data_IF_118654215923
#
_entry.id   IF_118654215923
#
_cell.length_a   1.000
_cell.length_b   1.000
_cell.length_c   1.000
_cell.angle_alpha   90.00
_cell.angle_beta   90.00
_cell.angle_gamma   90.00
#
_symmetry.space_group_name_H-M   'P 1'
#
loop_
_entity.id
_entity.type
_entity.pdbx_description
1 polymer ?
#
# COMPACT_ATOMS: atom_id res chain seq x y z
N UNK A 1 31.84 -27.10 -7.25
CA UNK A 1 30.13 -26.94 -7.89
C UNK A 1 29.07 -27.55 -7.00
N UNK A 2 28.79 -27.05 -5.98
CA UNK A 2 28.04 -27.36 -5.20
C UNK A 2 26.53 -27.26 -5.26
N UNK A 3 25.66 -28.30 -5.77
CA UNK A 3 24.38 -28.51 -5.68
C UNK A 3 23.42 -27.52 -5.03
N UNK A 4 24.09 -27.45 -3.89
CA UNK A 4 23.08 -26.93 -2.71
C UNK A 4 23.13 -24.96 -3.38
N UNK A 5 24.33 -24.89 -3.82
CA UNK A 5 24.37 -23.46 -4.31
C UNK A 5 23.18 -22.69 -5.28
N UNK A 6 23.20 -23.62 -5.95
CA UNK A 6 21.95 -23.59 -7.25
C UNK A 6 20.39 -23.96 -6.50
N UNK A 7 20.45 -24.61 -5.56
CA UNK A 7 19.13 -24.66 -5.09
C UNK A 7 18.65 -23.33 -3.81
N UNK A 8 19.65 -22.84 -3.55
CA UNK A 8 19.96 -21.71 -2.86
C UNK A 8 19.30 -20.46 -3.98
N UNK A 9 20.04 -20.40 -5.15
CA UNK A 9 20.22 -19.34 -6.08
C UNK A 9 18.38 -19.12 -6.26
N UNK A 10 17.99 -20.39 -6.66
CA UNK A 10 16.23 -20.12 -6.97
C UNK A 10 15.62 -20.45 -6.01
N UNK A 11 15.66 -20.58 -4.89
CA UNK A 11 14.84 -20.13 -3.60
C UNK A 11 15.07 -18.84 -3.86
N UNK A 12 16.12 -18.11 -4.02
CA UNK A 12 16.36 -16.29 -3.58
C UNK A 12 15.63 -15.64 -4.64
N UNK A 13 15.90 -16.21 -5.83
CA UNK A 13 14.53 -15.27 -7.04
C UNK A 13 12.91 -15.25 -6.50
N UNK A 14 12.97 -16.42 -5.74
CA UNK A 14 11.42 -16.71 -5.32
C UNK A 14 10.30 -15.91 -4.20
N UNK A 15 12.11 -15.86 -3.22
CA UNK A 15 11.84 -14.67 -2.16
C UNK A 15 11.77 -13.25 -2.63
N UNK A 16 12.78 -12.93 -3.78
CA UNK A 16 12.76 -11.39 -4.16
C UNK A 16 11.63 -10.96 -4.80
N UNK A 17 10.89 -12.04 -5.41
CA UNK A 17 9.85 -11.57 -6.47
C UNK A 17 8.57 -11.52 -5.09
N UNK A 18 8.56 -12.56 -4.27
CA UNK A 18 6.92 -12.48 -3.40
C UNK A 18 7.34 -11.47 -2.58
N UNK A 19 8.81 -10.86 -2.11
CA UNK A 19 8.96 -9.86 -1.59
C UNK A 19 8.91 -8.10 -1.98
N UNK A 20 8.89 -8.54 -3.36
CA UNK A 20 8.44 -7.29 -4.09
C UNK A 20 7.50 -6.96 -4.42
N UNK A 21 6.54 -8.20 -4.48
CA UNK A 21 5.06 -7.77 -4.79
C UNK A 21 4.39 -7.70 -3.36
N UNK A 22 4.91 -8.24 -1.83
CA UNK A 22 4.04 -7.81 -1.14
C UNK A 22 4.58 -6.43 -0.45
N UNK A 23 5.90 -5.77 -0.96
CA UNK A 23 6.31 -4.19 -0.95
C UNK A 23 5.49 -3.31 -1.97
N UNK A 24 5.58 -3.61 -3.20
CA UNK A 24 4.49 -2.99 -3.98
C UNK A 24 2.87 -3.00 -3.15
N UNK A 25 2.59 -4.53 -3.39
CA UNK A 25 1.36 -4.08 -2.65
C UNK A 25 0.87 -3.14 -1.21
N UNK A 26 1.92 -3.25 -0.64
CA UNK A 26 2.08 -2.87 0.84
C UNK A 26 2.10 -0.96 0.52
N UNK A 27 2.73 -0.59 -0.42
CA UNK A 27 3.14 1.21 -0.61
C UNK A 27 1.65 1.57 -1.56
N UNK A 28 0.86 0.25 -2.54
CA UNK A 28 -0.31 1.02 -2.78
C UNK A 28 -1.71 0.69 -1.79
N UNK A 29 -1.53 0.29 -0.69
CA UNK A 29 -2.50 0.12 0.32
C UNK A 29 -1.86 1.17 1.46
N UNK A 30 -0.96 1.90 1.38
CA UNK A 30 -0.80 2.79 2.35
C UNK A 30 -0.84 4.30 1.52
N UNK A 31 -1.54 4.20 0.05
CA UNK A 31 -1.89 5.07 -0.84
C UNK A 31 -3.13 5.54 -0.98
N UNK A 32 -3.89 4.33 -0.56
CA UNK A 32 -5.59 4.11 -0.81
C UNK A 32 -6.32 4.83 0.64
N UNK A 33 -5.23 4.45 1.77
CA UNK A 33 -5.52 4.68 2.90
C UNK A 33 -5.45 6.16 2.93
N UNK A 34 -4.13 6.81 2.57
CA UNK A 34 -4.06 8.43 2.54
C UNK A 34 -4.88 9.18 1.15
N UNK A 35 -5.25 8.51 0.67
CA UNK A 35 -6.68 8.85 -0.61
C UNK A 35 -7.88 9.37 0.25
N UNK A 36 -7.98 8.05 0.97
CA UNK A 36 -9.50 8.43 1.31
C UNK A 36 -9.70 9.15 2.47
N UNK A 37 -8.41 8.87 3.32
CA UNK A 37 -8.30 9.99 4.85
C UNK A 37 -8.35 11.53 4.48
N UNK A 38 -7.77 11.79 3.06
CA UNK A 38 -7.71 13.09 2.31
C UNK A 38 -9.01 13.77 1.58
N UNK A 39 -10.04 12.79 0.85
CA UNK A 39 -11.16 12.86 0.63
C UNK A 39 -12.74 12.88 2.11
N UNK A 40 -12.06 12.36 3.12
CA UNK A 40 -12.77 12.18 4.24
C UNK A 40 -12.71 13.60 4.74
N UNK A 41 -11.59 14.39 4.80
CA UNK A 41 -11.23 15.68 5.25
C UNK A 41 -11.56 16.81 4.21
N UNK A 42 -11.86 16.38 3.00
CA UNK A 42 -12.45 17.26 2.00
C UNK A 42 -14.05 17.37 2.65
N UNK A 43 -14.62 16.19 2.59
CA UNK A 43 -16.28 16.14 3.15
C UNK A 43 -16.18 16.61 4.38
N UNK A 44 -16.02 16.58 5.23
CA UNK A 44 -15.85 16.94 6.90
C UNK A 44 -15.44 18.75 6.73
N UNK A 45 -14.76 19.38 5.70
CA UNK A 45 -14.25 20.38 5.47
C UNK A 45 -15.99 21.25 4.03
N UNK A 46 -16.26 20.38 3.82
CA UNK A 46 -17.87 21.38 3.03
C UNK A 46 -18.82 20.71 3.84
N UNK A 47 -19.15 19.77 5.31
CA UNK A 47 -20.32 20.49 5.90
C UNK A 47 -20.23 22.09 5.87
N UNK A 48 -21.18 22.46 5.39
CA UNK A 48 -21.23 23.58 5.48
C UNK A 48 -22.03 24.52 7.17
N UNK A 49 -21.88 24.85 7.14
CA UNK A 49 -22.46 26.31 8.18
C UNK A 49 -23.67 25.98 8.38
N UNK A 50 -24.70 26.46 7.05
CA UNK A 50 -25.63 26.26 6.64
C UNK A 50 -26.80 25.53 7.72
N UNK A 51 -26.98 25.16 8.37
CA UNK A 51 -27.84 24.40 9.58
C UNK A 51 -28.55 25.44 10.63
N UNK A 52 -27.38 26.52 10.93
CA UNK A 52 -27.67 27.71 12.27
C UNK A 52 -27.92 28.64 11.41
N UNK A 53 -28.37 29.03 10.18
CA UNK A 53 -29.26 30.46 9.78
C UNK A 53 -30.88 29.83 9.14
N UNK A 54 -31.45 28.56 9.03
CA UNK A 54 -32.94 28.46 9.43
C UNK A 54 -33.80 28.11 10.23
#
# INVERSE_FOLDING_TARGET
MSYQNYVIASFAVFVVVLGWDYVATRMQIRREINNARQRAKREVARTPSDELTR
#
